data_IF_084162654658
#
_entry.id   IF_084162654658
#
_cell.length_a   1.000
_cell.length_b   1.000
_cell.length_c   1.000
_cell.angle_alpha   90.00
_cell.angle_beta   90.00
_cell.angle_gamma   90.00
#
_symmetry.space_group_name_H-M   'P 1'
#
loop_
_entity.id
_entity.type
_entity.pdbx_description
1 polymer ?
#
# COMPACT_ATOMS: atom_id res chain seq x y z
N UNK A 1 -2.54 -18.96 -14.72
CA UNK A 1 -3.25 -18.27 -15.33
C UNK A 1 -3.23 -17.15 -14.56
N UNK A 2 -2.36 -16.22 -15.26
CA UNK A 2 -1.63 -15.03 -14.66
C UNK A 2 -2.62 -13.70 -14.51
N UNK A 3 -3.17 -13.47 -15.59
CA UNK A 3 -4.81 -12.47 -16.59
C UNK A 3 -5.56 -12.64 -15.07
N UNK A 4 -5.89 -13.43 -14.48
CA UNK A 4 -6.80 -13.35 -13.27
C UNK A 4 -5.76 -12.62 -12.09
N UNK A 5 -5.26 -12.39 -11.77
CA UNK A 5 -4.32 -12.07 -10.85
C UNK A 5 -4.41 -10.52 -11.18
N UNK A 6 -3.95 -9.92 -12.26
CA UNK A 6 -3.62 -8.34 -12.54
C UNK A 6 -5.04 -8.06 -12.70
N UNK A 7 -5.79 -8.59 -13.24
CA UNK A 7 -7.99 -8.23 -13.00
C UNK A 7 -8.33 -8.15 -11.18
N UNK A 8 -8.00 -8.99 -10.27
CA UNK A 8 -8.21 -9.07 -9.34
C UNK A 8 -7.50 -8.12 -8.01
N UNK A 9 -6.06 -7.74 -8.63
CA UNK A 9 -5.65 -6.33 -7.86
C UNK A 9 -5.57 -5.00 -8.52
N UNK A 10 -6.46 -5.21 -9.99
CA UNK A 10 -7.02 -3.87 -10.69
C UNK A 10 -8.13 -3.55 -9.79
N UNK A 11 -9.59 -4.93 -9.51
CA UNK A 11 -10.32 -4.49 -9.02
C UNK A 11 -10.75 -4.13 -7.26
N UNK A 12 -9.47 -4.76 -6.77
CA UNK A 12 -9.50 -4.03 -5.65
C UNK A 12 -8.87 -2.66 -5.52
N UNK A 13 -7.97 -2.53 -6.50
CA UNK A 13 -7.78 -0.27 -6.04
C UNK A 13 -9.28 0.08 -6.68
N UNK A 14 -9.88 -0.40 -7.65
CA UNK A 14 -11.11 0.19 -7.91
C UNK A 14 -12.07 0.10 -6.72
N UNK A 15 -12.49 -0.95 -6.25
CA UNK A 15 -13.53 -1.05 -5.12
C UNK A 15 -12.76 0.41 -3.98
N UNK A 16 -11.50 -0.03 -3.73
CA UNK A 16 -10.76 0.64 -2.76
C UNK A 16 -11.17 2.56 -3.25
N UNK A 17 -11.39 3.14 -4.28
CA UNK A 17 -11.96 4.21 -5.06
C UNK A 17 -13.33 4.32 -4.68
N UNK A 18 -14.22 3.19 -5.16
CA UNK A 18 -15.59 3.49 -4.61
C UNK A 18 -15.84 3.78 -3.11
N UNK A 19 -14.91 2.71 -2.16
CA UNK A 19 -14.98 3.04 -1.03
C UNK A 19 -14.84 4.47 -0.39
N UNK A 20 -13.93 4.93 -0.74
CA UNK A 20 -13.57 6.44 -0.29
C UNK A 20 -13.85 6.88 -0.95
N UNK A 21 -14.32 7.33 -2.00
CA UNK A 21 -15.35 8.28 -2.48
C UNK A 21 -16.63 8.66 -2.00
N UNK A 22 -17.21 7.24 -1.61
CA UNK A 22 -18.25 6.78 -0.72
C UNK A 22 -18.37 7.29 0.66
N UNK A 23 -17.52 7.18 1.18
CA UNK A 23 -17.24 7.77 2.41
C UNK A 23 -16.72 9.21 2.59
N UNK A 24 -16.40 9.90 1.26
CA UNK A 24 -16.45 11.40 1.27
C UNK A 24 -17.77 11.75 0.76
N UNK A 25 -18.36 11.49 0.08
CA UNK A 25 -20.18 11.60 -0.07
C UNK A 25 -21.10 11.42 1.31
N UNK A 26 -20.66 10.44 1.73
CA UNK A 26 -21.58 9.99 3.23
C UNK A 26 -21.71 10.96 4.47
N UNK A 27 -19.90 11.29 5.08
CA UNK A 27 -19.72 12.29 5.46
C UNK A 27 -20.10 14.01 5.44
N UNK A 28 -19.89 14.29 3.65
CA UNK A 28 -20.33 15.64 3.30
C UNK A 28 -21.94 16.04 2.89
N UNK A 29 -22.45 15.02 3.39
CA UNK A 29 -23.85 14.78 3.48
C UNK A 29 -24.30 15.21 5.29
N UNK A 30 -24.01 14.23 5.78
CA UNK A 30 -23.59 14.27 7.18
C UNK A 30 -23.93 15.64 7.67
N UNK A 31 -22.51 15.93 7.42
CA UNK A 31 -22.24 17.43 7.89
C UNK A 31 -22.94 18.60 7.56
N UNK A 32 -23.73 18.40 6.19
CA UNK A 32 -24.92 19.15 5.45
C UNK A 32 -26.18 19.24 6.80
N UNK A 33 -26.42 18.31 7.01
CA UNK A 33 -27.53 18.32 8.02
C UNK A 33 -26.57 18.52 9.52
N UNK A 34 -26.10 18.77 9.89
CA UNK A 34 -25.33 18.98 11.37
C UNK A 34 -25.49 17.54 11.85
N UNK A 35 -25.33 16.60 11.01
CA UNK A 35 -25.47 14.76 11.88
C UNK A 35 -24.24 14.40 12.62
N UNK A 36 -23.00 14.74 12.06
CA UNK A 36 -22.31 14.02 12.46
C UNK A 36 -20.87 15.38 13.14
N UNK A 37 -20.31 15.42 14.05
CA UNK A 37 -18.92 16.02 14.31
C UNK A 37 -17.86 15.54 14.14
N UNK A 38 -17.07 16.43 13.48
CA UNK A 38 -15.73 16.27 12.72
C UNK A 38 -14.73 16.31 13.84
N UNK A 39 -14.48 15.30 14.54
CA UNK A 39 -13.48 15.72 15.94
C UNK A 39 -11.94 16.49 14.87
N UNK A 40 -11.54 15.66 14.20
CA UNK A 40 -10.20 16.25 13.73
C UNK A 40 -10.48 17.44 12.81
N UNK A 41 -11.66 17.47 12.12
CA UNK A 41 -11.85 18.88 11.90
C UNK A 41 -11.68 20.33 12.91
N UNK A 42 -12.23 20.23 14.00
CA UNK A 42 -12.30 21.01 15.26
C UNK A 42 -10.74 20.98 15.47
N UNK A 43 -9.80 20.23 15.19
CA UNK A 43 -8.26 20.76 15.81
C UNK A 43 -7.36 21.49 14.60
N UNK A 44 -7.77 21.15 13.18
CA UNK A 44 -7.53 22.03 12.22
C UNK A 44 -8.07 23.01 11.71
N UNK A 45 -9.36 23.66 12.01
CA UNK A 45 -9.96 24.78 11.75
C UNK A 45 -10.23 25.21 10.33
N UNK A 46 -10.19 23.59 9.73
CA UNK A 46 -10.61 23.76 7.92
C UNK A 46 -12.04 24.08 7.82
N UNK A 47 -12.27 24.25 6.53
CA UNK A 47 -13.39 23.97 5.93
C UNK A 47 -13.70 23.05 6.06
N UNK A 48 -15.08 22.14 6.67
CA UNK A 48 -15.70 20.32 6.90
C UNK A 48 -15.49 20.06 5.71
N UNK A 49 -16.27 20.97 4.77
CA UNK A 49 -16.07 19.81 2.99
C UNK A 49 -14.50 19.75 2.89
N UNK A 50 -13.77 21.08 2.90
CA UNK A 50 -12.20 20.91 2.63
C UNK A 50 -11.56 19.59 3.22
N UNK A 51 -12.36 19.77 4.51
CA UNK A 51 -11.17 18.68 5.67
C UNK A 51 -12.43 17.05 5.17
N UNK A 52 -13.02 16.75 4.75
CA UNK A 52 -13.17 15.75 4.30
C UNK A 52 -12.74 15.51 3.08
N UNK A 53 -13.12 15.74 2.12
CA UNK A 53 -12.13 15.29 0.71
C UNK A 53 -10.74 15.14 1.11
N UNK A 54 -10.36 16.02 1.77
CA UNK A 54 -8.53 15.90 1.82
C UNK A 54 -8.38 14.71 2.53
N UNK A 55 -9.32 14.69 3.87
CA UNK A 55 -9.13 13.11 4.51
C UNK A 55 -9.61 11.99 3.88
N UNK A 56 -10.09 11.95 3.01
CA UNK A 56 -10.80 10.87 1.92
C UNK A 56 -9.57 11.09 0.94
N UNK A 57 -9.11 11.27 0.59
CA UNK A 57 -8.24 11.69 -0.93
C UNK A 57 -6.94 10.92 -0.11
N UNK A 58 -6.18 11.85 1.18
CA UNK A 58 -4.74 11.12 2.12
C UNK A 58 -4.98 9.96 2.42
N UNK A 59 -6.63 9.32 2.69
CA UNK A 59 -6.53 8.02 3.69
C UNK A 59 -6.77 7.01 2.62
N UNK A 60 -7.42 7.33 1.11
CA UNK A 60 -6.97 6.50 0.20
C UNK A 60 -5.62 6.06 -0.53
N UNK A 61 -4.83 7.59 -0.50
CA UNK A 61 -3.81 7.19 -1.04
C UNK A 61 -2.40 6.55 0.26
N UNK A 62 -2.94 7.00 1.98
CA UNK A 62 -2.16 6.12 2.62
C UNK A 62 -2.82 4.62 2.57
N UNK A 63 -3.97 4.29 2.13
CA UNK A 63 -4.15 2.71 2.40
C UNK A 63 -3.47 2.09 1.37
N UNK A 64 -3.62 2.51 -0.03
CA UNK A 64 -2.85 2.56 -1.14
C UNK A 64 -0.83 2.06 -1.17
N UNK A 65 -0.20 2.67 -0.44
CA UNK A 65 0.95 2.67 -0.33
C UNK A 65 1.22 1.65 0.37
N UNK A 66 0.00 1.93 1.90
CA UNK A 66 0.62 0.75 3.17
C UNK A 66 0.28 -0.92 2.29
N UNK A 67 -0.86 -1.24 1.38
CA UNK A 67 -1.34 -2.14 0.78
C UNK A 67 0.10 -2.99 0.23
N UNK A 68 0.33 -1.76 -0.91
CA UNK A 68 2.04 -2.08 -1.81
C UNK A 68 2.68 -2.32 -1.21
N UNK A 69 3.19 -1.66 -0.13
CA UNK A 69 4.63 -2.36 0.81
C UNK A 69 4.45 -3.58 1.77
N UNK A 70 3.10 -3.85 2.15
CA UNK A 70 3.10 -5.23 2.43
C UNK A 70 2.96 -6.46 1.53
N UNK A 71 2.28 -6.01 0.31
CA UNK A 71 2.85 -7.04 -0.38
C UNK A 71 4.04 -7.48 -1.16
N UNK A 72 4.32 -6.16 -1.22
CA UNK A 72 5.90 -6.12 -1.83
C UNK A 72 7.06 -7.06 -0.85
N UNK A 73 6.37 -6.66 0.61
CA UNK A 73 7.40 -7.43 1.74
C UNK A 73 7.28 -9.33 1.60
N UNK A 74 6.03 -9.32 1.63
CA UNK A 74 5.26 -10.69 1.56
C UNK A 74 5.92 -11.45 0.24
N UNK A 75 5.94 -10.62 -0.87
CA UNK A 75 7.04 -11.00 -2.24
C UNK A 75 8.34 -11.70 -1.94
N UNK A 76 8.80 -10.87 -1.22
CA UNK A 76 9.95 -10.83 -1.21
C UNK A 76 10.57 -11.28 -0.22
N UNK A 77 9.68 -11.80 0.72
CA UNK A 77 10.07 -12.58 1.91
C UNK A 77 9.51 -14.33 1.21
N UNK A 78 8.81 -14.36 -0.23
CA UNK A 78 8.38 -15.50 -0.47
C UNK A 78 9.83 -16.42 -1.45
N UNK A 79 10.23 -15.23 -1.78
CA UNK A 79 11.49 -15.35 -3.40
C UNK A 79 12.39 -15.69 -2.27
N UNK A 80 13.18 -15.18 -0.97
CA UNK A 80 14.46 -15.51 -0.14
C UNK A 80 13.47 -17.17 0.26
N UNK A 81 12.89 -17.33 0.99
CA UNK A 81 12.21 -18.27 1.39
C UNK A 81 11.97 -19.64 1.00
N UNK A 82 11.24 -19.45 0.02
CA UNK A 82 10.38 -20.58 -0.56
C UNK A 82 11.03 -20.88 -2.35
N UNK A 83 12.39 -20.12 -2.67
CA UNK A 83 12.47 -19.57 -3.56
C UNK A 83 11.40 -19.63 -5.51
N UNK A 84 10.44 -19.17 -4.89
CA UNK A 84 9.56 -18.26 -5.59
C UNK A 84 9.93 -17.30 -5.89
N UNK A 85 10.95 -16.98 -7.02
CA UNK A 85 11.16 -16.01 -8.16
C UNK A 85 9.74 -16.00 -8.84
N UNK A 86 8.69 -14.81 -8.46
CA UNK A 86 7.64 -14.13 -9.28
C UNK A 86 9.15 -13.46 -10.39
N UNK A 87 8.35 -13.95 -11.88
CA UNK A 87 9.01 -13.44 -12.66
C UNK A 87 8.87 -12.07 -12.73
N UNK A 88 9.48 -10.95 -11.88
CA UNK A 88 9.60 -9.44 -11.72
C UNK A 88 9.82 -8.89 -13.42
N UNK A 89 10.49 -9.25 -13.92
CA UNK A 89 10.71 -8.84 -15.22
C UNK A 89 9.61 -9.14 -16.52
N UNK A 90 8.90 -9.77 -16.13
CA UNK A 90 7.40 -9.89 -17.15
C UNK A 90 6.41 -8.92 -16.22
N UNK A 91 6.50 -8.80 -15.06
CA UNK A 91 5.79 -8.21 -14.21
C UNK A 91 6.24 -6.81 -14.66
N UNK A 92 7.53 -6.32 -14.32
CA UNK A 92 7.81 -4.55 -15.17
C UNK A 92 7.31 -4.60 -16.12
N UNK A 93 7.29 -5.51 -17.00
CA UNK A 93 6.78 -5.20 -18.76
C UNK A 93 5.78 -4.84 -18.95
N UNK A 94 4.73 -5.72 -18.25
CA UNK A 94 3.58 -5.83 -18.20
C UNK A 94 2.83 -3.83 -17.18
N UNK A 95 3.84 -3.83 -16.86
CA UNK A 95 3.45 -2.19 -16.07
C UNK A 95 4.33 -1.41 -16.61
N UNK A 96 5.45 -1.56 -17.51
CA UNK A 96 5.57 -0.69 -18.44
C UNK A 96 4.70 -0.16 -19.27
N UNK A 97 4.16 -1.51 -20.15
CA UNK A 97 3.06 -1.32 -21.09
C UNK A 97 2.04 -0.31 -20.97
N UNK A 98 1.42 -1.00 -19.77
CA UNK A 98 -0.20 -0.43 -18.98
C UNK A 98 0.01 0.89 -18.65
N UNK A 99 1.54 1.39 -17.98
CA UNK A 99 1.95 2.70 -17.85
C UNK A 99 1.48 3.76 -19.80
N UNK A 100 2.32 2.99 -20.56
CA UNK A 100 2.32 3.68 -21.47
C UNK A 100 1.15 3.35 -22.52
N UNK A 101 0.00 2.82 -21.82
CA UNK A 101 -1.35 2.97 -22.58
C UNK A 101 -2.00 4.08 -21.89
N UNK A 102 -1.62 4.09 -20.28
CA UNK A 102 -2.68 5.09 -19.82
C UNK A 102 -2.02 6.54 -19.86
N UNK A 103 -0.75 6.40 -20.44
CA UNK A 103 -0.42 7.58 -20.81
C UNK A 103 -0.63 8.50 -22.69
N UNK A 104 -1.37 7.33 -22.79
CA UNK A 104 -2.10 7.85 -24.31
C UNK A 104 -3.47 7.70 -24.53
N UNK A 105 -3.87 7.30 -23.33
CA UNK A 105 -5.31 7.48 -23.17
C UNK A 105 -6.10 8.72 -22.75
N UNK A 106 -5.10 9.45 -21.87
CA UNK A 106 -5.26 10.78 -20.92
C UNK A 106 -6.38 10.75 -19.71
N UNK A 107 -5.99 11.50 -19.00
CA UNK A 107 -6.50 11.41 -17.74
C UNK A 107 -6.31 10.54 -15.94
N UNK A 108 -5.51 9.66 -16.71
CA UNK A 108 -4.97 8.40 -15.44
C UNK A 108 -3.55 9.34 -15.09
N UNK A 109 -3.63 10.26 -14.64
CA UNK A 109 -2.80 11.13 -13.60
C UNK A 109 -2.41 10.06 -12.24
N UNK A 110 -3.01 9.63 -11.56
CA UNK A 110 -3.13 8.97 -10.17
C UNK A 110 -2.01 7.59 -10.59
N UNK A 111 -3.02 6.75 -11.32
CA UNK A 111 -2.68 5.65 -11.79
C UNK A 111 -1.61 5.49 -12.65
N UNK A 112 -0.69 6.22 -13.13
CA UNK A 112 0.26 6.59 -13.82
C UNK A 112 1.62 6.96 -12.24
N UNK A 113 0.95 7.61 -11.55
CA UNK A 113 1.90 8.04 -10.36
C UNK A 113 2.14 6.72 -9.42
N UNK A 114 0.93 5.68 -9.81
CA UNK A 114 1.16 4.25 -8.57
C UNK A 114 2.13 3.44 -9.52
N UNK A 115 1.73 3.51 -11.25
CA UNK A 115 2.85 2.82 -11.62
C UNK A 115 4.24 3.16 -11.90
N UNK A 116 4.34 4.23 -11.53
CA UNK A 116 5.45 4.89 -11.20
C UNK A 116 6.49 4.77 -10.31
N UNK A 117 5.70 4.56 -9.09
CA UNK A 117 5.97 4.49 -7.41
C UNK A 117 6.67 2.63 -7.86
N UNK A 118 5.91 1.89 -8.73
CA UNK A 118 5.69 0.21 -8.60
C UNK A 118 7.27 0.16 -9.54
N UNK A 119 7.32 1.08 -10.48
CA UNK A 119 8.10 0.37 -11.63
C UNK A 119 9.59 1.15 -11.01
N UNK A 120 9.62 2.36 -10.37
CA UNK A 120 10.65 3.08 -10.05
C UNK A 120 11.38 1.97 -9.05
N UNK A 121 10.34 0.88 -7.90
CA UNK A 121 10.52 0.06 -7.22
C UNK A 121 11.29 -1.13 -7.74
N UNK A 122 10.46 -1.87 -8.47
CA UNK A 122 11.15 -3.09 -9.50
C UNK A 122 12.07 -2.73 -9.79
N UNK A 123 12.62 -1.55 -10.63
CA UNK A 123 13.76 -1.20 -11.14
C UNK A 123 15.03 -1.43 -9.70
N UNK A 124 14.38 -0.79 -8.87
CA UNK A 124 15.48 -0.90 -7.29
C UNK A 124 15.74 -2.38 -7.15
N UNK A 125 14.48 -3.02 -7.46
CA UNK A 125 14.67 -4.48 -6.98
C UNK A 125 15.40 -5.60 -8.18
N UNK A 126 15.22 -4.93 -9.06
CA UNK A 126 16.52 -5.51 -10.40
C UNK A 126 17.68 -5.04 -10.16
N UNK A 127 18.06 -3.93 -9.60
CA UNK A 127 19.38 -3.48 -9.18
C UNK A 127 19.91 -4.31 -8.49
N UNK A 128 18.99 -4.63 -7.05
CA UNK A 128 19.79 -5.22 -6.19
C UNK A 128 19.70 -6.91 -6.22
N UNK A 129 19.25 -7.17 -7.74
CA UNK A 129 19.49 -8.94 -7.88
C UNK A 129 20.23 -8.97 -8.96
N UNK A 130 20.48 -8.36 -9.30
CA UNK A 130 21.55 -7.83 -10.84
C UNK A 130 23.22 -7.73 -9.65
N UNK A 131 23.29 -6.91 -8.94
CA UNK A 131 24.35 -6.18 -7.73
C UNK A 131 24.46 -7.63 -7.43
N UNK A 132 23.83 -8.49 -6.81
CA UNK A 132 23.64 -9.77 -5.97
C UNK A 132 24.11 -10.94 -7.03
N UNK A 133 24.24 -11.11 -8.39
CA UNK A 133 24.32 -12.06 -9.51
C UNK A 133 25.48 -11.75 -9.93
N UNK A 134 26.00 -10.25 -10.14
CA UNK A 134 27.38 -10.02 -10.79
C UNK A 134 28.48 -10.53 -9.37
N UNK A 135 27.76 -10.09 -8.39
CA UNK A 135 29.42 -10.34 -7.24
C UNK A 135 29.25 -11.60 -6.94
N UNK A 136 29.70 -12.64 -7.75
CA UNK A 136 29.58 -13.69 -7.03
C UNK A 136 30.46 -14.19 -6.41
N UNK A 137 30.76 -13.59 -5.18
CA UNK A 137 31.04 -13.69 -3.58
C UNK A 137 30.30 -12.93 -2.50
N UNK A 138 28.90 -12.62 -3.10
CA UNK A 138 28.08 -12.43 -2.18
C UNK A 138 27.14 -13.58 -1.71
N UNK A 139 27.50 -14.49 -0.50
CA UNK A 139 26.44 -15.46 -0.33
C UNK A 139 24.84 -15.27 -0.61
N UNK A 140 24.06 -15.82 -1.23
CA UNK A 140 22.98 -15.56 -0.91
C UNK A 140 22.27 -16.15 0.77
N UNK A 141 21.29 -14.90 0.74
CA UNK A 141 21.13 -14.87 2.43
C UNK A 141 20.27 -16.26 2.70
N UNK A 142 20.77 -17.17 3.57
CA UNK A 142 20.55 -18.39 3.90
C UNK A 142 19.36 -18.22 4.20
N UNK A 143 18.57 -19.03 3.64
CA UNK A 143 16.61 -19.24 4.16
C UNK A 143 16.33 -19.05 5.61
N UNK A 144 16.75 -19.85 6.20
CA UNK A 144 16.51 -19.96 7.52
C UNK A 144 16.86 -19.13 8.33
N UNK A 145 17.83 -18.43 8.53
CA UNK A 145 18.86 -17.15 8.99
C UNK A 145 17.57 -16.14 8.23
N UNK A 146 17.16 -16.07 7.37
CA UNK A 146 16.17 -14.91 6.85
C UNK A 146 15.13 -15.14 7.40
N UNK A 147 14.23 -16.23 7.37
CA UNK A 147 13.09 -16.54 7.53
C UNK A 147 13.24 -16.46 9.65
N UNK A 148 13.88 -16.50 9.99
CA UNK A 148 13.93 -16.50 11.22
C UNK A 148 13.85 -15.02 11.87
N UNK A 149 14.25 -14.87 11.13
CA UNK A 149 14.44 -12.95 11.79
C UNK A 149 13.29 -12.41 11.17
N UNK A 150 12.66 -12.48 9.55
CA UNK A 150 11.49 -11.53 9.05
C UNK A 150 10.38 -12.16 9.50
N UNK A 151 10.17 -13.80 9.82
CA UNK A 151 8.88 -13.65 9.81
C UNK A 151 7.68 -13.15 11.20
N UNK A 152 8.37 -12.59 12.37
CA UNK A 152 7.37 -11.42 13.20
C UNK A 152 7.70 -10.24 12.11
N UNK A 153 8.59 -9.56 11.26
CA UNK A 153 8.31 -8.41 10.81
C UNK A 153 7.00 -8.85 9.91
N UNK A 154 7.19 -9.58 8.58
CA UNK A 154 6.28 -9.75 7.97
C UNK A 154 4.70 -10.17 8.24
N UNK A 155 4.60 -10.73 10.23
CA UNK A 155 3.58 -10.55 10.57
C UNK A 155 2.94 -9.11 11.03
N UNK A 156 4.23 -8.20 11.07
CA UNK A 156 3.73 -6.96 11.66
C UNK A 156 3.32 -6.10 10.32
N UNK A 157 4.16 -6.15 9.16
CA UNK A 157 3.17 -6.05 8.04
C UNK A 157 2.29 -6.30 7.22
N UNK A 158 1.78 -7.36 7.80
CA UNK A 158 -0.11 -7.67 7.82
C UNK A 158 -0.61 -6.87 8.47
N UNK A 159 -0.80 -6.13 9.50
CA UNK A 159 -1.56 -4.83 10.00
C UNK A 159 -1.66 -4.07 9.19
N UNK A 160 -0.88 -3.38 8.09
CA UNK A 160 -0.72 -2.39 7.16
C UNK A 160 -1.53 -3.19 5.72
N UNK A 161 -1.68 -4.16 5.92
CA UNK A 161 -2.20 -4.77 4.81
C UNK A 161 -3.82 -4.64 4.36
N UNK A 162 -4.76 -4.88 3.08
CA UNK A 162 -6.28 -4.93 2.82
C UNK A 162 -6.90 -4.92 3.77
N UNK A 163 -6.61 -6.68 4.39
CA UNK A 163 -7.79 -7.02 5.54
C UNK A 163 -7.91 -6.11 6.20
N UNK A 164 -6.68 -5.81 7.12
CA UNK A 164 -6.79 -3.98 8.23
C UNK A 164 -7.53 -3.42 8.03
N UNK A 165 -7.53 -2.19 6.55
CA UNK A 165 -8.30 -1.71 6.19
C UNK A 165 -9.49 -1.84 6.06
N UNK A 166 -9.80 -3.22 5.47
CA UNK A 166 -11.26 -3.46 5.41
C UNK A 166 -12.05 -4.16 7.14
N UNK A 167 -11.22 -4.46 7.46
CA UNK A 167 -11.61 -4.85 9.05
C UNK A 167 -11.99 -2.93 9.58
N UNK A 168 -10.70 -2.14 9.65
CA UNK A 168 -11.28 -1.20 10.31
C UNK A 168 -12.69 -0.31 9.93
N UNK A 169 -12.81 -0.56 8.43
CA UNK A 169 -13.81 0.38 7.66
C UNK A 169 -14.78 -0.13 8.18
N UNK A 170 -15.22 -1.70 8.41
CA UNK A 170 -16.27 -2.08 8.95
C UNK A 170 -17.14 -2.00 10.14
N UNK A 171 -15.75 -1.63 10.96
CA UNK A 171 -16.05 -1.47 12.72
C UNK A 171 -16.02 -0.02 13.14
N UNK A 172 -15.30 0.38 12.27
CA UNK A 172 -15.24 2.42 12.52
C UNK A 172 -16.98 2.58 11.46
N UNK A 173 -17.58 1.83 10.81
CA UNK A 173 -18.76 1.98 9.87
C UNK A 173 -19.88 1.95 11.21
N UNK A 174 -19.96 0.64 11.62
CA UNK A 174 -21.11 -0.03 12.75
C UNK A 174 -20.69 0.74 13.89
N UNK A 175 -19.42 1.21 14.25
CA UNK A 175 -19.57 2.75 14.86
C UNK A 175 -19.96 4.27 14.80
N UNK A 176 -20.27 4.17 13.55
CA UNK A 176 -20.69 5.72 12.98
C UNK A 176 -20.23 6.59 13.03
N UNK A 177 -18.91 6.23 12.93
CA UNK A 177 -17.53 7.17 12.90
C UNK A 177 -16.69 6.75 11.59
N UNK A 178 -17.13 6.91 10.86
CA UNK A 178 -15.73 7.13 9.60
C UNK A 178 -14.94 8.51 9.18
N UNK A 179 -15.00 9.31 10.23
CA UNK A 179 -13.55 10.27 10.50
C UNK A 179 -12.72 9.38 11.02
N UNK A 180 -12.94 8.34 12.02
CA UNK A 180 -12.09 7.78 12.89
C UNK A 180 -10.77 6.99 11.38
N UNK A 181 -11.84 5.78 10.85
CA UNK A 181 -10.97 5.11 9.63
C UNK A 181 -10.24 5.88 8.76
N UNK A 182 -10.68 7.37 8.52
CA UNK A 182 -9.95 8.17 7.65
C UNK A 182 -8.28 8.64 8.06
N UNK A 183 -8.62 9.12 9.31
CA UNK A 183 -7.61 9.70 10.25
C UNK A 183 -6.41 7.70 10.65
N UNK A 184 -7.53 6.88 10.83
CA UNK A 184 -6.44 5.35 11.48
C UNK A 184 -6.20 5.63 10.15
N UNK A 185 -5.85 5.49 8.37
CA UNK A 185 -5.22 5.58 7.56
C UNK A 185 -4.27 6.31 7.34
N UNK A 186 -4.56 7.61 7.68
CA UNK A 186 -3.63 8.35 7.77
C UNK A 186 -2.41 8.63 8.31
N UNK A 187 -2.60 8.64 9.53
CA UNK A 187 -1.73 8.71 10.87
C UNK A 187 -0.95 7.15 11.41
N UNK A 188 -2.22 6.43 12.64
CA UNK A 188 -1.60 5.32 12.94
C UNK A 188 -1.26 4.15 12.08
N UNK A 189 -1.65 4.06 10.89
CA UNK A 189 -1.20 3.17 9.79
C UNK A 189 0.95 3.44 9.12
N UNK A 190 -0.05 4.60 8.32
CA UNK A 190 1.52 5.22 8.77
C UNK A 190 2.67 5.61 9.44
N UNK A 191 2.20 5.53 10.39
CA UNK A 191 3.17 5.52 11.72
C UNK A 191 3.80 4.12 11.58
N UNK A 192 2.88 3.46 11.65
CA UNK A 192 3.31 1.95 11.81
C UNK A 192 4.16 1.13 10.83
N UNK A 193 3.80 1.51 9.58
CA UNK A 193 4.60 1.78 8.41
C UNK A 193 5.74 1.86 8.76
N UNK A 194 6.25 3.30 8.77
CA UNK A 194 7.47 3.66 9.03
C UNK A 194 8.41 3.47 9.64
N UNK A 195 7.98 2.99 11.20
CA UNK A 195 8.41 1.82 11.95
C UNK A 195 8.90 0.60 11.64
N UNK A 196 7.98 -0.52 10.67
CA UNK A 196 8.39 -1.28 10.00
C UNK A 196 9.80 -1.02 8.70
N UNK A 197 9.30 -0.39 8.20
CA UNK A 197 10.07 -0.06 6.83
C UNK A 197 11.49 0.16 7.66
N UNK A 198 11.71 1.35 8.60
CA UNK A 198 13.09 1.68 9.20
C UNK A 198 13.65 0.46 10.15
N UNK A 199 12.58 -0.51 10.85
CA UNK A 199 13.68 -1.79 11.57
C UNK A 199 13.49 -2.87 10.72
N UNK A 200 12.30 -3.10 8.69
CA UNK A 200 12.82 -3.87 8.14
C UNK A 200 14.13 -3.07 7.41
N UNK A 201 14.83 -2.44 7.48
CA UNK A 201 16.16 -1.61 6.77
C UNK A 201 16.99 -2.13 7.87
N UNK A 202 17.07 -1.93 8.53
CA UNK A 202 18.36 -2.44 9.92
C UNK A 202 18.45 -3.85 9.27
N UNK A 203 17.25 -5.41 9.68
CA UNK A 203 17.43 -6.39 9.96
C UNK A 203 17.59 -7.01 8.06
N UNK A 204 17.52 -6.22 7.10
CA UNK A 204 17.80 -7.04 6.11
C UNK A 204 19.47 -6.30 5.73
N UNK A 205 19.90 -5.42 6.13
CA UNK A 205 21.71 -4.92 6.29
C UNK A 205 22.33 -5.63 7.25
N UNK A 206 21.67 -6.86 8.21
CA UNK A 206 22.70 -7.74 8.93
C UNK A 206 22.03 -9.06 8.27
N UNK A 207 21.48 -9.42 7.35
CA UNK A 207 20.95 -10.45 6.72
C UNK A 207 21.70 -10.72 5.51
N UNK A 208 22.29 -9.20 4.93
CA UNK A 208 22.98 -9.45 3.69
C UNK A 208 24.34 -9.53 3.76
#
# INVERSE_FOLDING_TARGET
>A
KKVGRIVDGFVDYIVSIFVFVGIGIGLSKQVYWNEVYLWGNSFLGWNPLTYIWTASILGAVSSAIQAFYFDFYRNKFLEIVYGRAQNIIEEIKEYEEESARLSSEGGYYFQRFLIAIYLSYSALQLKIQRDHEENHNEQKPNPKVYYAKNRLLLRLWSYVGSTTHITLCVITALAGNMEAFLIICILPLNLLMLVLFLVQKQVNKVTS
#
